data_IF_555379875213
#
_entry.id   IF_555379875213
#
_cell.length_a   1.000
_cell.length_b   1.000
_cell.length_c   1.000
_cell.angle_alpha   90.00
_cell.angle_beta   90.00
_cell.angle_gamma   90.00
#
_symmetry.space_group_name_H-M   'P 1'
#
loop_
_entity.id
_entity.type
_entity.pdbx_description
1 polymer ?
#
# COMPACT_ATOMS: atom_id res chain seq x y z
N UNK A 1 15.37 -40.02 52.19
CA UNK A 1 15.34 -41.37 51.73
C UNK A 1 15.47 -41.71 50.25
N UNK A 2 16.65 -42.06 49.22
CA UNK A 2 17.00 -43.46 49.42
C UNK A 2 15.55 -44.22 48.70
N UNK A 3 16.00 -45.05 47.36
CA UNK A 3 16.88 -44.96 46.39
C UNK A 3 16.68 -46.22 45.40
N UNK A 4 17.51 -46.16 44.27
CA UNK A 4 17.70 -47.33 43.45
C UNK A 4 16.51 -47.73 42.78
N UNK A 5 15.96 -47.68 41.20
CA UNK A 5 16.11 -48.45 40.29
C UNK A 5 16.83 -49.51 40.73
N UNK A 6 16.05 -51.14 40.05
CA UNK A 6 16.45 -51.56 39.14
C UNK A 6 15.75 -53.34 38.34
N UNK A 7 15.84 -53.03 36.81
CA UNK A 7 16.07 -54.13 36.20
C UNK A 7 15.02 -55.09 35.91
N UNK A 8 14.88 -54.66 34.49
CA UNK A 8 15.20 -56.23 33.33
C UNK A 8 13.98 -57.42 33.01
N UNK A 9 13.51 -57.82 32.40
CA UNK A 9 13.16 -59.03 31.39
C UNK A 9 12.42 -59.14 30.36
N UNK A 10 12.59 -58.53 29.14
CA UNK A 10 13.21 -59.62 28.26
C UNK A 10 12.39 -60.36 27.35
N UNK A 11 11.69 -60.08 26.44
CA UNK A 11 10.78 -61.32 25.02
C UNK A 11 10.26 -60.41 24.66
N UNK A 12 9.52 -60.46 23.23
CA UNK A 12 10.71 -60.92 22.40
C UNK A 12 9.83 -61.46 21.41
N UNK A 13 10.40 -61.39 19.70
CA UNK A 13 9.70 -61.85 18.60
C UNK A 13 9.55 -61.07 17.16
N UNK A 14 10.23 -60.55 16.69
CA UNK A 14 10.23 -60.71 15.22
C UNK A 14 8.58 -60.02 14.19
N UNK A 15 9.25 -59.00 13.19
CA UNK A 15 8.44 -58.07 12.42
C UNK A 15 8.92 -57.50 11.42
N UNK A 16 9.93 -58.13 10.70
CA UNK A 16 8.94 -57.78 9.04
C UNK A 16 10.22 -56.32 8.88
N UNK A 17 11.42 -56.39 8.65
CA UNK A 17 12.27 -55.60 7.25
C UNK A 17 11.90 -55.63 6.35
N UNK A 18 11.05 -54.57 6.11
CA UNK A 18 10.38 -53.92 4.35
C UNK A 18 11.44 -52.94 4.34
N UNK A 19 12.02 -52.93 3.43
CA UNK A 19 12.48 -51.34 3.08
C UNK A 19 11.94 -50.68 2.32
N UNK A 20 10.96 -49.46 3.53
CA UNK A 20 9.90 -48.39 2.74
C UNK A 20 11.52 -47.53 1.81
N UNK A 21 11.16 -48.15 0.77
CA UNK A 21 11.62 -46.96 -0.34
C UNK A 21 11.13 -45.53 -0.37
N UNK A 22 11.65 -44.88 0.65
CA UNK A 22 11.16 -43.50 1.23
C UNK A 22 11.28 -42.59 -0.22
N UNK A 23 10.49 -42.77 -0.91
CA UNK A 23 10.26 -41.52 -2.09
C UNK A 23 10.54 -40.09 -1.24
N UNK A 24 11.13 -39.79 -1.72
CA UNK A 24 11.89 -38.02 -0.93
C UNK A 24 10.50 -37.61 -1.75
N UNK A 25 9.85 -36.83 -1.35
CA UNK A 25 8.96 -35.76 -1.47
C UNK A 25 9.86 -34.99 -1.60
N UNK A 26 10.73 -34.50 -3.53
CA UNK A 26 11.13 -33.52 -3.25
C UNK A 26 9.62 -32.22 -3.40
N UNK A 27 9.46 -31.84 -2.51
CA UNK A 27 8.65 -30.39 -2.65
C UNK A 27 9.43 -30.00 -3.81
N UNK A 28 8.71 -29.94 -4.74
CA UNK A 28 9.29 -28.67 -5.73
C UNK A 28 8.70 -27.35 -5.41
N UNK A 29 9.30 -26.43 -4.99
CA UNK A 29 8.83 -25.41 -4.19
C UNK A 29 7.70 -24.67 -5.48
N UNK A 30 6.47 -24.52 -5.58
CA UNK A 30 5.93 -24.08 -6.47
C UNK A 30 5.97 -22.49 -6.51
N UNK A 31 7.08 -22.41 -7.93
CA UNK A 31 7.71 -21.56 -7.89
C UNK A 31 6.26 -20.34 -8.43
N UNK A 32 6.74 -19.43 -7.28
CA UNK A 32 5.64 -18.35 -7.10
C UNK A 32 5.52 -17.38 -8.43
N UNK A 33 4.43 -17.02 -9.15
CA UNK A 33 4.30 -16.56 -10.46
C UNK A 33 5.09 -15.15 -10.22
N UNK A 34 5.98 -14.49 -10.61
CA UNK A 34 6.45 -13.13 -10.81
C UNK A 34 5.52 -12.00 -10.76
N UNK A 35 5.59 -11.23 -10.38
CA UNK A 35 5.42 -9.60 -11.26
C UNK A 35 6.53 -9.38 -11.82
N UNK A 36 5.99 -8.79 -12.88
CA UNK A 36 6.55 -8.27 -14.24
C UNK A 36 5.99 -6.58 -14.64
N UNK A 37 6.94 -5.75 -15.11
CA UNK A 37 6.41 -4.29 -15.52
C UNK A 37 6.06 -4.90 -16.84
N UNK A 38 4.71 -4.40 -16.93
CA UNK A 38 4.01 -4.61 -18.39
C UNK A 38 3.82 -3.02 -19.17
N UNK A 39 4.03 -1.84 -18.65
CA UNK A 39 3.91 -1.14 -19.31
C UNK A 39 4.67 0.13 -18.76
N UNK A 40 5.14 1.02 -18.81
CA UNK A 40 5.98 2.25 -17.87
C UNK A 40 6.64 3.58 -19.19
N UNK A 41 6.97 4.18 -18.26
CA UNK A 41 7.78 5.61 -18.68
C UNK A 41 9.07 5.62 -17.98
N UNK A 42 9.36 4.89 -16.89
CA UNK A 42 10.38 4.99 -16.02
C UNK A 42 10.67 3.49 -15.46
N UNK A 43 11.38 2.49 -16.34
CA UNK A 43 11.83 1.24 -16.33
C UNK A 43 12.40 0.78 -15.24
N UNK A 44 13.43 2.16 -14.52
CA UNK A 44 14.12 1.58 -13.25
C UNK A 44 13.80 1.54 -12.25
N UNK A 45 12.63 2.41 -11.72
CA UNK A 45 11.66 2.42 -10.63
C UNK A 45 10.90 0.86 -10.96
N UNK A 46 10.15 0.52 -11.96
CA UNK A 46 9.17 -0.34 -11.76
C UNK A 46 9.56 -2.13 -11.93
N UNK A 47 11.08 -2.25 -12.55
CA UNK A 47 11.57 -2.97 -12.73
C UNK A 47 12.15 -3.19 -10.83
N UNK A 48 12.92 -2.13 -9.95
CA UNK A 48 12.55 -2.21 -9.03
C UNK A 48 11.73 -2.34 -7.80
N UNK A 49 10.23 -1.96 -8.42
CA UNK A 49 9.30 -2.31 -7.81
C UNK A 49 8.76 -3.76 -7.66
N UNK A 50 9.01 -4.07 -9.54
CA UNK A 50 8.79 -5.87 -9.37
C UNK A 50 9.78 -6.28 -8.62
N UNK A 51 10.55 -6.49 -8.62
CA UNK A 51 12.12 -6.91 -7.64
C UNK A 51 11.79 -6.87 -6.39
N UNK A 52 11.55 -5.59 -5.88
CA UNK A 52 11.32 -5.98 -4.23
C UNK A 52 10.32 -6.36 -4.11
N UNK A 53 8.78 -6.85 -4.64
CA UNK A 53 7.59 -7.39 -4.30
C UNK A 53 7.75 -8.75 -4.33
N UNK A 54 8.52 -9.30 -5.05
CA UNK A 54 8.70 -10.62 -5.94
C UNK A 54 10.18 -11.29 -4.50
N UNK A 55 10.71 -10.05 -3.75
CA UNK A 55 12.10 -10.77 -2.73
C UNK A 55 10.91 -10.78 -1.41
N UNK A 56 9.93 -10.26 -1.24
CA UNK A 56 8.79 -10.25 -0.26
C UNK A 56 7.51 -10.34 -0.36
N UNK A 57 7.31 -11.51 -1.57
CA UNK A 57 6.32 -12.21 -1.82
C UNK A 57 5.26 -12.77 -1.13
N UNK A 58 5.73 -13.16 0.16
CA UNK A 58 5.09 -14.08 1.55
C UNK A 58 4.47 -12.87 1.96
N UNK A 59 5.02 -12.15 2.36
CA UNK A 59 4.33 -10.59 3.30
C UNK A 59 3.30 -9.91 2.18
N UNK A 60 3.23 -9.69 0.79
CA UNK A 60 2.77 -9.34 0.20
C UNK A 60 0.99 -10.06 -0.05
N UNK A 61 1.48 -11.39 -0.14
CA UNK A 61 0.28 -12.16 0.46
C UNK A 61 -0.32 -12.25 0.88
N UNK A 62 0.47 -11.90 2.52
CA UNK A 62 -0.32 -12.56 3.46
C UNK A 62 -0.46 -10.96 4.46
N UNK A 63 -0.16 -10.01 4.01
CA UNK A 63 -0.53 -8.98 4.21
C UNK A 63 -0.39 -7.60 3.15
N UNK A 64 -1.77 -8.02 2.82
CA UNK A 64 -2.36 -6.78 1.43
C UNK A 64 -2.38 -5.46 1.62
N UNK A 65 -2.35 -5.03 2.81
CA UNK A 65 -2.36 -3.48 3.49
C UNK A 65 -1.57 -3.15 3.56
N UNK A 66 0.15 -3.02 3.50
CA UNK A 66 0.85 -2.38 3.19
C UNK A 66 1.71 -2.96 2.30
N UNK A 67 2.66 -1.86 1.16
CA UNK A 67 3.44 -2.90 -0.01
C UNK A 67 4.87 -2.49 0.96
N UNK A 68 4.81 -1.38 1.14
CA UNK A 68 6.45 -1.08 1.41
C UNK A 68 7.22 -0.66 2.59
N UNK A 69 7.25 -2.02 3.70
CA UNK A 69 7.22 -1.92 4.76
C UNK A 69 8.42 -1.96 5.16
N UNK A 70 9.20 -3.06 4.26
CA UNK A 70 11.08 -3.53 4.44
C UNK A 70 11.72 -2.13 3.94
N UNK A 71 12.85 -1.82 4.86
CA UNK A 71 13.43 -0.60 5.03
C UNK A 71 14.92 -0.86 3.13
N UNK A 72 14.48 -0.28 2.09
CA UNK A 72 16.20 -0.29 1.37
C UNK A 72 16.70 0.14 1.02
N UNK A 73 17.94 0.47 0.30
CA UNK A 73 18.66 1.59 0.09
C UNK A 73 17.63 2.52 -0.85
N UNK A 74 17.15 2.00 -1.82
CA UNK A 74 15.58 2.45 -2.68
C UNK A 74 14.46 3.04 -2.38
N UNK A 75 14.01 1.71 -1.62
CA UNK A 75 12.53 1.89 -0.73
C UNK A 75 12.42 2.55 0.50
N UNK A 76 11.60 3.47 0.88
CA UNK A 76 11.44 3.68 2.64
C UNK A 76 9.96 4.07 2.44
N UNK A 77 9.39 4.04 3.49
CA UNK A 77 8.26 4.06 4.05
C UNK A 77 8.22 5.76 4.39
N UNK A 78 7.50 6.86 4.28
CA UNK A 78 7.31 8.33 5.31
C UNK A 78 7.39 7.98 6.54
N UNK A 79 7.94 8.89 7.60
CA UNK A 79 7.88 8.50 8.97
C UNK A 79 6.43 9.03 9.15
N UNK A 80 5.62 8.28 10.33
CA UNK A 80 4.40 8.28 10.87
C UNK A 80 4.07 8.27 12.16
N UNK A 81 3.36 9.11 11.97
CA UNK A 81 2.56 9.27 14.07
C UNK A 81 1.46 8.73 14.38
N UNK A 82 0.85 7.54 15.10
CA UNK A 82 -0.98 7.38 15.05
C UNK A 82 -1.33 8.55 15.27
N UNK A 83 -2.66 8.87 14.51
CA UNK A 83 -3.75 9.76 14.48
C UNK A 83 -4.63 9.73 14.73
N UNK A 84 -5.85 10.35 14.89
CA UNK A 84 -7.45 9.49 15.69
C UNK A 84 -8.50 9.85 14.83
N UNK A 85 -9.36 8.44 15.19
CA UNK A 85 -10.70 8.96 14.54
C UNK A 85 -11.44 10.26 14.51
N UNK A 86 -11.01 10.97 15.26
CA UNK A 86 -11.89 12.37 15.14
C UNK A 86 -11.29 13.10 14.25
N UNK A 87 -9.48 13.13 14.18
CA UNK A 87 -8.73 13.77 13.39
C UNK A 87 -9.58 13.49 11.66
N UNK A 88 -9.38 11.75 11.46
CA UNK A 88 -10.36 11.67 10.44
C UNK A 88 -11.78 12.08 9.86
N UNK A 89 -12.62 12.00 10.80
CA UNK A 89 -13.97 12.83 10.64
C UNK A 89 -14.04 13.70 10.46
N UNK A 90 -13.40 14.73 10.83
CA UNK A 90 -12.62 16.38 10.86
C UNK A 90 -12.39 16.36 9.48
N UNK A 91 -11.48 15.64 9.08
CA UNK A 91 -11.21 16.32 7.55
C UNK A 91 -11.80 15.95 6.77
N UNK A 92 -12.46 14.28 6.57
CA UNK A 92 -13.42 14.16 5.48
C UNK A 92 -14.69 14.84 5.30
N UNK A 93 -14.98 15.83 6.50
CA UNK A 93 -15.81 16.67 6.44
C UNK A 93 -15.87 18.16 5.84
N UNK A 94 -14.41 18.58 6.19
CA UNK A 94 -13.72 19.71 5.71
C UNK A 94 -13.82 19.54 3.89
N UNK A 95 -13.50 18.00 4.10
CA UNK A 95 -12.82 17.45 2.64
C UNK A 95 -14.65 17.87 1.55
N UNK A 96 -15.49 17.14 2.21
CA UNK A 96 -16.35 17.56 1.49
C UNK A 96 -17.19 18.94 1.67
N UNK A 97 -17.17 19.69 2.38
CA UNK A 97 -17.63 20.93 2.75
C UNK A 97 -17.41 21.87 1.32
N UNK A 98 -16.11 21.69 1.05
CA UNK A 98 -14.88 22.03 -0.05
C UNK A 98 -14.95 21.53 -1.14
N UNK A 99 -16.02 19.96 -1.33
CA UNK A 99 -16.35 19.57 -2.50
C UNK A 99 -17.28 19.86 -3.85
N UNK A 100 -16.78 20.01 -4.98
CA UNK A 100 -17.85 20.50 -6.04
C UNK A 100 -19.12 19.93 -6.28
N UNK A 101 -19.19 18.48 -5.59
CA UNK A 101 -20.03 17.44 -5.28
C UNK A 101 -20.54 17.91 -4.14
N UNK A 102 -21.71 18.86 -4.44
CA UNK A 102 -22.81 19.35 -3.22
C UNK A 102 -23.66 18.69 -2.88
N UNK A 103 -23.58 18.12 -1.21
CA UNK A 103 -24.58 17.22 -0.93
C UNK A 103 -25.91 18.36 -0.46
N UNK A 104 -26.20 17.60 -1.75
CA UNK A 104 -27.78 18.44 -1.49
C UNK A 104 -28.56 17.19 -1.03
N UNK A 105 -29.24 18.23 0.15
CA UNK A 105 -30.37 17.43 0.73
C UNK A 105 -30.12 16.73 2.14
N UNK A 106 -30.95 16.22 2.88
CA UNK A 106 -30.78 15.62 3.94
C UNK A 106 -30.76 13.79 3.52
N UNK A 107 -30.82 13.55 2.46
CA UNK A 107 -30.33 12.26 2.46
C UNK A 107 -29.48 12.16 1.48
N UNK A 108 -28.38 12.86 1.16
CA UNK A 108 -27.27 12.53 1.01
C UNK A 108 -25.66 12.68 1.43
N UNK A 109 -26.43 13.90 2.86
CA UNK A 109 -25.24 13.97 3.94
C UNK A 109 -25.77 12.44 4.96
N UNK A 110 -27.09 12.27 5.40
CA UNK A 110 -27.09 10.77 5.95
C UNK A 110 -26.47 9.99 4.89
N UNK A 111 -26.08 9.76 4.01
CA UNK A 111 -25.62 8.54 2.96
C UNK A 111 -23.80 8.69 3.34
N UNK A 112 -23.26 10.15 3.72
CA UNK A 112 -22.30 10.70 3.77
C UNK A 112 -21.80 10.31 5.30
N UNK A 113 -22.66 10.79 6.54
CA UNK A 113 -22.73 10.10 7.33
C UNK A 113 -22.37 8.55 7.72
N UNK A 114 -23.08 7.96 6.90
CA UNK A 114 -23.26 6.54 7.30
C UNK A 114 -22.21 5.58 6.73
N UNK A 115 -21.38 6.31 5.50
CA UNK A 115 -20.26 5.95 4.87
C UNK A 115 -19.36 6.23 5.97
N UNK A 116 -18.95 7.40 6.56
CA UNK A 116 -17.96 7.18 7.40
C UNK A 116 -18.37 6.54 8.85
N UNK A 117 -19.63 6.45 9.28
CA UNK A 117 -19.58 5.18 10.75
C UNK A 117 -19.15 3.96 9.78
N UNK A 118 -19.51 3.20 8.56
CA UNK A 118 -19.18 2.07 8.30
C UNK A 118 -17.77 1.98 8.64
N UNK A 119 -16.67 3.11 8.11
CA UNK A 119 -15.48 2.92 7.61
C UNK A 119 -14.82 3.06 8.75
N UNK A 120 -15.43 3.76 10.03
CA UNK A 120 -14.85 3.76 11.97
C UNK A 120 -15.56 2.42 12.02
N UNK A 121 -16.02 1.33 12.01
CA UNK A 121 -16.56 -0.17 12.20
C UNK A 121 -15.07 -0.89 11.48
N UNK A 122 -15.23 -0.69 10.07
CA UNK A 122 -13.58 -1.26 9.44
C UNK A 122 -12.69 -1.07 9.82
N UNK A 123 -11.63 -1.52 9.45
CA UNK A 123 -9.96 -1.40 10.15
C UNK A 123 -9.63 -0.37 10.18
N UNK A 124 -9.90 0.87 10.33
CA UNK A 124 -9.10 1.70 10.06
C UNK A 124 -8.24 2.51 10.88
N UNK A 125 -6.91 2.71 10.10
CA UNK A 125 -6.27 3.35 10.60
C UNK A 125 -5.58 4.85 10.26
N UNK A 126 -5.47 6.15 11.00
CA UNK A 126 -5.07 7.21 10.82
C UNK A 126 -3.93 7.60 11.13
N UNK A 127 -3.03 8.15 10.26
CA UNK A 127 -1.73 8.53 11.02
C UNK A 127 -1.28 9.92 10.29
N UNK A 128 0.28 10.78 10.55
CA UNK A 128 -0.07 12.00 10.48
C UNK A 128 1.88 11.40 9.77
N UNK A 129 1.75 11.96 8.58
CA UNK A 129 2.98 11.91 8.03
C UNK A 129 3.84 13.40 7.38
N UNK A 130 5.17 13.91 7.64
CA UNK A 130 6.24 14.47 7.17
C UNK A 130 6.39 14.16 5.34
N UNK A 131 6.13 14.59 4.81
CA UNK A 131 6.73 13.96 3.49
C UNK A 131 6.56 15.56 2.59
N UNK A 132 7.84 15.53 2.05
CA UNK A 132 7.46 15.93 0.31
C UNK A 132 6.58 15.53 -0.49
N UNK A 133 5.38 16.29 -0.19
CA UNK A 133 3.64 15.36 -0.78
C UNK A 133 4.36 15.75 -2.53
N UNK A 134 4.71 16.41 -3.02
CA UNK A 134 4.94 17.12 -4.34
C UNK A 134 5.89 16.72 -5.06
N UNK A 135 7.26 16.47 -4.30
CA UNK A 135 8.26 16.55 -4.32
C UNK A 135 8.96 18.13 -4.69
N UNK A 136 8.65 18.89 -4.29
CA UNK A 136 9.29 20.17 -4.76
C UNK A 136 10.40 20.52 -3.28
N UNK A 137 10.68 19.84 -2.66
CA UNK A 137 11.68 19.98 -1.75
C UNK A 137 11.36 20.61 -0.47
N UNK A 138 9.95 20.59 -0.27
CA UNK A 138 9.18 21.56 0.78
C UNK A 138 8.24 19.68 1.68
N UNK A 139 8.59 19.79 2.80
CA UNK A 139 7.85 18.77 3.53
C UNK A 139 6.59 19.46 4.38
N UNK A 140 6.06 18.78 4.02
CA UNK A 140 3.91 18.74 4.11
C UNK A 140 3.78 18.32 5.32
N UNK A 141 2.72 18.43 5.94
CA UNK A 141 1.80 17.59 6.92
C UNK A 141 0.84 16.95 6.22
N UNK A 142 0.56 15.45 6.16
CA UNK A 142 -0.27 14.85 5.41
C UNK A 142 -0.93 13.83 6.34
N UNK A 143 -2.39 13.89 6.83
CA UNK A 143 -3.00 12.83 7.25
C UNK A 143 -3.36 12.03 6.21
N UNK A 144 -2.34 10.76 6.32
CA UNK A 144 -2.88 9.23 5.32
C UNK A 144 -4.00 8.32 6.37
N UNK A 145 -4.86 8.29 5.89
CA UNK A 145 -5.72 7.04 6.60
C UNK A 145 -5.64 5.42 5.56
N UNK A 146 -5.91 4.63 6.36
CA UNK A 146 -6.33 3.17 5.05
C UNK A 146 -7.58 2.26 6.05
N UNK A 147 -8.08 2.20 4.56
CA UNK A 147 -9.47 0.80 5.23
C UNK A 147 -9.44 -0.09 4.60
N UNK A 148 -10.14 -1.20 4.89
CA UNK A 148 -10.00 -2.15 4.28
C UNK A 148 -11.48 -2.25 3.09
N UNK A 149 -11.85 -2.08 2.26
CA UNK A 149 -13.31 -2.36 1.48
C UNK A 149 -13.99 -3.50 1.44
N UNK A 150 -15.09 -3.99 1.99
CA UNK A 150 -15.09 -5.42 1.85
C UNK A 150 -16.00 -5.73 0.95
N UNK A 151 -16.89 -4.61 0.35
CA UNK A 151 -17.25 -4.73 -1.46
C UNK A 151 -16.10 -5.29 -2.52
N UNK A 152 -15.18 -4.43 -2.48
CA UNK A 152 -14.38 -4.45 -3.25
C UNK A 152 -13.21 -5.55 -2.92
N UNK A 153 -12.85 -5.76 -1.85
CA UNK A 153 -11.73 -6.96 -0.94
C UNK A 153 -10.42 -5.94 -1.33
N UNK A 154 -10.46 -5.17 -0.80
CA UNK A 154 -9.28 -4.42 -1.03
C UNK A 154 -8.84 -3.58 -0.06
N UNK A 155 -7.60 -2.74 0.02
CA UNK A 155 -7.24 -1.80 1.40
C UNK A 155 -7.52 -0.25 0.15
N UNK A 156 -8.11 0.31 0.87
CA UNK A 156 -7.91 1.91 0.53
C UNK A 156 -7.00 3.26 1.10
N UNK A 157 -6.48 3.85 0.53
CA UNK A 157 -5.27 4.97 1.41
C UNK A 157 -6.12 5.92 0.94
N UNK A 158 -6.01 7.04 1.52
CA UNK A 158 -6.53 8.41 1.26
C UNK A 158 -5.54 9.07 1.94
N UNK A 159 -4.92 10.46 1.22
CA UNK A 159 -3.58 11.53 2.11
C UNK A 159 -4.12 12.49 1.53
N UNK A 160 -4.76 13.22 3.22
CA UNK A 160 -4.87 14.76 2.56
C UNK A 160 -3.70 15.97 3.62
N UNK A 161 -3.32 16.84 2.45
CA UNK A 161 -2.24 17.88 3.09
C UNK A 161 -3.50 18.73 3.94
N UNK A 162 -2.23 18.89 5.44
CA UNK A 162 -2.85 20.25 6.35
C UNK A 162 -2.36 21.36 6.23
N UNK A 163 -2.82 22.22 6.82
CA UNK A 163 -1.88 23.36 7.01
C UNK A 163 -1.00 23.61 8.30
N UNK A 164 -1.02 24.15 8.83
CA UNK A 164 0.04 24.84 9.70
C UNK A 164 -0.98 24.49 11.15
N UNK A 165 -2.37 24.80 11.32
CA UNK A 165 -3.49 25.01 12.07
C UNK A 165 -3.95 22.87 11.61
N UNK A 166 -3.75 22.02 10.93
CA UNK A 166 -3.69 21.43 10.75
C UNK A 166 -5.22 20.79 9.76
N UNK A 167 -6.19 21.67 9.52
CA UNK A 167 -7.67 21.65 8.56
C UNK A 167 -6.34 21.33 7.33
N UNK A 168 -7.60 21.11 6.44
CA UNK A 168 -7.15 20.45 5.15
C UNK A 168 -6.53 21.81 4.38
N UNK A 169 -5.21 21.52 3.64
CA UNK A 169 -4.61 22.89 3.42
C UNK A 169 -5.28 23.05 1.95
N UNK A 170 -6.46 24.30 1.41
CA UNK A 170 -6.58 24.51 0.43
C UNK A 170 -5.93 25.24 -0.82
N UNK A 171 -4.53 25.38 -0.62
CA UNK A 171 -3.46 26.03 -1.82
C UNK A 171 -3.63 24.81 -2.36
N UNK A 172 -3.86 23.50 -2.17
CA UNK A 172 -3.23 22.41 -3.19
C UNK A 172 -5.33 21.85 -3.71
N UNK A 173 -5.02 22.73 -4.53
CA UNK A 173 -6.95 22.66 -5.14
C UNK A 173 -7.09 21.54 -6.45
N UNK A 174 -6.17 20.76 -6.96
CA UNK A 174 -5.57 19.42 -7.57
C UNK A 174 -5.31 18.65 -6.79
N UNK A 175 -5.82 18.06 -5.81
CA UNK A 175 -5.67 17.05 -5.25
C UNK A 175 -5.23 16.85 -3.25
N UNK A 176 -5.82 18.20 -3.04
CA UNK A 176 -5.80 18.53 -1.60
C UNK A 176 -6.04 16.63 -0.77
N UNK A 177 -6.59 15.63 -1.46
CA UNK A 177 -6.80 14.23 -1.27
C UNK A 177 -6.01 13.94 -2.23
N UNK A 178 -4.93 13.16 -1.95
CA UNK A 178 -4.34 11.58 -3.30
C UNK A 178 -4.93 10.50 -2.87
N UNK A 179 -4.73 9.55 -4.00
CA UNK A 179 -5.04 8.38 -3.07
C UNK A 179 -3.92 7.08 -3.35
N UNK A 180 -3.78 6.23 -2.58
CA UNK A 180 -2.69 5.44 -2.40
C UNK A 180 -1.50 5.25 -1.70
N UNK A 181 -1.11 4.22 -1.23
CA UNK A 181 0.26 4.07 -0.29
C UNK A 181 1.14 5.05 -0.79
N UNK A 182 1.89 5.84 0.34
CA UNK A 182 2.71 6.97 -0.10
C UNK A 182 4.21 6.34 0.15
N UNK A 183 5.01 6.08 -0.78
CA UNK A 183 6.22 5.29 -0.37
C UNK A 183 7.67 6.53 -1.27
N UNK A 184 8.93 6.48 -0.44
CA UNK A 184 9.64 6.78 -0.96
C UNK A 184 10.75 5.89 -1.75
N UNK A 185 11.33 6.26 -3.10
CA UNK A 185 12.34 6.01 -3.74
C UNK A 185 13.12 7.01 -4.80
N UNK A 186 14.50 6.31 -4.45
CA UNK A 186 15.85 7.19 -4.48
C UNK A 186 15.30 8.83 -3.91
N UNK A 187 14.77 8.77 -2.73
CA UNK A 187 14.34 9.85 -2.41
C UNK A 187 13.16 10.87 -2.53
N UNK A 188 12.35 10.56 -3.64
CA UNK A 188 11.36 10.80 -4.13
C UNK A 188 9.84 10.52 -3.56
N UNK A 189 8.57 11.02 -3.62
CA UNK A 189 8.10 10.64 -3.01
C UNK A 189 6.96 9.96 -4.29
N UNK A 190 6.35 8.71 -3.92
CA UNK A 190 5.83 8.07 -5.30
C UNK A 190 4.41 7.56 -4.57
N UNK A 191 3.39 6.94 -5.13
CA UNK A 191 2.04 6.57 -4.60
C UNK A 191 2.18 5.34 -5.84
N UNK A 192 1.28 4.37 -4.31
CA UNK A 192 0.86 2.89 -4.84
C UNK A 192 -0.61 2.57 -4.97
N UNK A 193 -1.36 1.88 -6.36
CA UNK A 193 -2.60 1.96 -6.14
C UNK A 193 -2.77 0.51 -7.01
N UNK A 194 -3.67 -0.15 -5.67
CA UNK A 194 -3.74 -1.40 -6.31
C UNK A 194 -5.24 -1.40 -7.33
N UNK A 195 -4.96 -1.90 -8.96
CA UNK A 195 -5.99 -2.05 -10.17
C UNK A 195 -6.24 -3.33 -10.31
N UNK A 196 -7.24 -3.64 -9.28
CA UNK A 196 -7.65 -5.00 -9.26
C UNK A 196 -7.01 -5.92 -8.49
N UNK A 197 -7.07 -7.71 -8.71
CA UNK A 197 -6.34 -8.32 -7.61
C UNK A 197 -4.47 -8.67 -8.47
N UNK A 198 -4.55 -8.22 -9.75
CA UNK A 198 -3.09 -9.06 -10.56
C UNK A 198 -2.51 -7.63 -10.32
N UNK A 199 -3.07 -6.35 -10.74
CA UNK A 199 -2.22 -5.48 -11.62
C UNK A 199 -2.38 -4.29 -10.18
N UNK A 200 -0.46 -3.68 -10.24
CA UNK A 200 -0.54 -2.11 -9.21
C UNK A 200 0.16 -0.99 -10.19
N UNK A 201 -0.27 -0.27 -10.04
CA UNK A 201 0.04 0.90 -10.67
C UNK A 201 0.94 1.79 -9.78
N UNK A 202 2.14 2.38 -10.31
CA UNK A 202 2.82 3.16 -9.38
C UNK A 202 2.51 4.13 -10.04
N UNK A 203 2.56 5.78 -9.35
CA UNK A 203 1.81 7.18 -9.51
C UNK A 203 3.31 7.92 -9.18
N UNK A 204 3.45 9.33 -10.17
CA UNK A 204 4.16 9.92 -9.08
C UNK A 204 3.11 10.66 -8.20
N UNK A 205 3.65 10.83 -7.16
CA UNK A 205 2.59 11.44 -6.23
C UNK A 205 2.22 13.05 -6.55
N UNK A 206 1.17 13.42 -6.73
CA UNK A 206 0.99 14.90 -7.08
C UNK A 206 -0.52 15.08 -5.61
N UNK A 207 -0.16 15.83 -5.00
CA UNK A 207 -1.28 17.24 -5.26
C UNK A 207 -0.55 18.51 -5.69
N UNK A 208 -0.94 19.59 -6.85
CA UNK A 208 -0.31 20.56 -7.25
C UNK A 208 -1.15 21.81 -6.34
N UNK A 209 -0.29 22.63 -6.55
CA UNK A 209 -1.05 24.32 -5.92
C UNK A 209 -1.93 24.60 -7.41
N UNK A 210 -2.92 26.02 -7.01
CA UNK A 210 -3.33 26.59 -7.77
C UNK A 210 -2.18 27.61 -8.63
N UNK A 211 -2.37 27.93 -9.90
CA UNK A 211 -2.07 28.79 -10.44
C UNK A 211 -1.83 30.31 -10.20
N UNK A 212 -1.38 31.05 -9.56
CA UNK A 212 -0.31 31.42 -10.93
C UNK A 212 1.18 32.79 -10.43
N UNK A 213 1.34 32.59 -9.17
CA UNK A 213 2.50 32.73 -8.19
C UNK A 213 3.69 31.73 -8.92
N UNK A 214 3.66 30.31 -8.88
CA UNK A 214 4.55 29.86 -9.07
C UNK A 214 5.00 28.92 -10.47
N UNK A 215 4.51 29.65 -10.64
CA UNK A 215 5.80 29.30 -12.38
C UNK A 215 6.90 29.49 -12.63
N UNK A 216 7.37 30.36 -11.48
CA UNK A 216 9.56 30.28 -11.31
C UNK A 216 9.74 29.07 -10.58
N UNK A 217 9.16 28.35 -10.28
CA UNK A 217 9.72 26.91 -9.49
C UNK A 217 9.02 25.61 -9.87
N UNK A 218 8.96 26.07 -11.01
CA UNK A 218 8.37 24.19 -11.53
C UNK A 218 9.73 23.71 -11.85
N UNK A 219 10.94 22.93 -11.25
CA UNK A 219 12.22 22.93 -11.50
C UNK A 219 12.04 21.83 -12.71
N UNK A 220 13.08 22.58 -13.74
CA UNK A 220 12.77 21.91 -15.28
C UNK A 220 13.15 20.75 -15.27
N UNK A 221 13.26 19.84 -14.38
CA UNK A 221 13.33 18.41 -14.25
C UNK A 221 11.68 17.35 -13.76
N UNK A 222 11.09 18.99 -14.00
CA UNK A 222 9.56 18.15 -13.14
C UNK A 222 8.58 17.90 -14.33
N UNK A 223 9.05 17.62 -15.49
CA UNK A 223 7.85 16.66 -16.73
C UNK A 223 7.67 15.58 -16.13
N UNK A 224 6.17 15.13 -16.14
CA UNK A 224 5.66 13.74 -15.74
C UNK A 224 4.23 14.33 -15.06
N UNK A 225 4.06 14.86 -14.51
CA UNK A 225 3.02 15.08 -13.61
C UNK A 225 2.01 15.17 -13.80
N UNK A 226 1.24 14.45 -14.92
CA UNK A 226 -0.16 14.22 -15.13
C UNK A 226 -0.91 12.76 -13.85
N UNK A 227 -2.15 13.45 -13.68
CA UNK A 227 -3.23 12.35 -13.01
C UNK A 227 -4.03 11.09 -13.80
N UNK A 228 -3.42 11.54 -15.16
CA UNK A 228 -3.84 10.82 -16.16
C UNK A 228 -3.23 9.35 -16.28
N UNK A 229 -2.05 8.48 -16.41
CA UNK A 229 -1.21 7.63 -16.14
C UNK A 229 -0.49 7.59 -15.39
N UNK A 230 -0.52 6.00 -15.17
CA UNK A 230 1.02 5.22 -14.20
C UNK A 230 2.21 5.14 -14.64
N UNK A 231 2.87 6.21 -13.63
CA UNK A 231 3.91 5.73 -14.36
C UNK A 231 4.71 3.85 -14.44
N UNK A 232 4.15 3.49 -14.36
CA UNK A 232 4.04 2.02 -14.88
C UNK A 232 2.49 1.31 -14.16
N UNK A 233 2.96 0.11 -14.81
CA UNK A 233 1.77 -1.04 -14.22
C UNK A 233 2.49 -2.17 -14.45
N UNK A 234 2.60 -2.74 -13.04
CA UNK A 234 3.29 -4.39 -12.65
C UNK A 234 2.33 -5.34 -12.69
N UNK A 235 2.39 -6.24 -13.23
CA UNK A 235 1.35 -7.78 -13.23
C UNK A 235 1.71 -9.04 -12.92
N UNK A 236 1.21 -9.51 -11.97
CA UNK A 236 1.30 -11.14 -12.17
C UNK A 236 1.37 -11.64 -13.52
N UNK A 237 2.42 -12.48 -13.99
CA UNK A 237 2.68 -13.54 -15.21
C UNK A 237 1.68 -14.58 -14.87
N UNK A 238 0.49 -14.16 -15.42
CA UNK A 238 -0.37 -16.11 -15.17
C UNK A 238 0.74 -16.59 -16.64
N UNK A 239 1.39 -17.48 -16.40
CA UNK A 239 1.88 -18.12 -17.39
C UNK A 239 0.64 -18.65 -18.07
N UNK A 240 0.43 -18.66 -19.44
CA UNK A 240 -0.47 -19.15 -20.43
C UNK A 240 0.41 -20.04 -20.47
N UNK A 241 -0.16 -21.37 -19.94
CA UNK A 241 -0.07 -22.53 -20.27
C UNK A 241 -0.26 -22.53 -21.45
N UNK A 242 0.33 -22.77 -22.55
CA UNK A 242 -0.21 -22.87 -23.70
C UNK A 242 -0.24 -24.39 -23.50
N UNK A 243 -1.74 -24.89 -23.74
CA UNK A 243 -2.12 -26.41 -23.60
C UNK A 243 -1.72 -26.80 -25.66
N UNK A 244 -0.32 -27.39 -25.19
CA UNK A 244 -0.16 -27.99 -26.23
C UNK A 244 -1.31 -29.49 -26.91
#
# INVERSE_FOLDING_TARGET
MIKVLPWLKVLGLLGGLLPTIGYAHVDIADEQTPFEVKKGTRFGLCNDVAAYINNHRDYYDTNPRELFIFKTDKFNKPKSTPSTKERYIQLVLQSVAHSKIRLTGFNSWKKKLERIEQRMQEQLEVRELMVDINNDGITDRVLSYSHFNEKFKKWYFLNYVLNEQGNLNLTFERGRASTGELFYYDGRTYVYRKKGKDVLGIYPHGPFYTKQGAINKVPENMLGLNTGDATCEISLTHSQQTSK
#
